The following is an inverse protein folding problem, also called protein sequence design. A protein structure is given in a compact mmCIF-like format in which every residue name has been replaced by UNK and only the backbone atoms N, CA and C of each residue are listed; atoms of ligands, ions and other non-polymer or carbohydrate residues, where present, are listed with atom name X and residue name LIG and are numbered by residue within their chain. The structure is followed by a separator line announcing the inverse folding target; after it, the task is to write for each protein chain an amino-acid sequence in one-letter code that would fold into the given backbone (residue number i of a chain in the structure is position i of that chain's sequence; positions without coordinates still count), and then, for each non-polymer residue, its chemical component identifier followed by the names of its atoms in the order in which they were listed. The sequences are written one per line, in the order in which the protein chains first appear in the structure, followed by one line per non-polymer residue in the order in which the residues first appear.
data_IF_654415659807
#
_entry.id   IF_654415659807
#
_cell.length_a   1.000
_cell.length_b   1.000
_cell.length_c   1.000
_cell.angle_alpha   90.00
_cell.angle_beta   90.00
_cell.angle_gamma   90.00
#
_symmetry.space_group_name_H-M   'P 1'
#
loop_
_entity.id
_entity.type
_entity.pdbx_description
1 polymer ?
#
# COMPACT_ATOMS: atom_id res chain seq x y z
N UNK A 1 -9.52 -57.29 19.10
CA UNK A 1 -9.20 -57.18 19.87
C UNK A 1 -8.58 -56.10 20.61
N UNK A 2 -8.40 -55.51 21.81
CA UNK A 2 -9.52 -54.38 22.47
C UNK A 2 -9.95 -53.36 21.67
N UNK A 3 -11.17 -52.67 22.69
CA UNK A 3 -11.26 -51.26 22.71
C UNK A 3 -10.64 -50.71 24.05
N UNK A 4 -10.53 -49.88 24.18
CA UNK A 4 -10.68 -48.50 25.50
C UNK A 4 -11.15 -47.66 25.33
N UNK A 5 -12.33 -47.83 25.89
CA UNK A 5 -13.55 -46.39 26.81
C UNK A 5 -12.87 -46.22 27.46
N UNK A 6 -12.37 -44.56 27.75
CA UNK A 6 -12.57 -43.79 29.05
C UNK A 6 -13.14 -42.70 28.90
N UNK A 7 -14.19 -42.64 29.73
CA UNK A 7 -15.15 -42.14 30.21
C UNK A 7 -15.17 -40.90 30.87
N UNK A 8 -15.83 -39.53 31.08
CA UNK A 8 -15.54 -38.61 31.40
C UNK A 8 -16.18 -38.11 32.70
N UNK A 9 -15.33 -37.10 33.31
CA UNK A 9 -15.14 -36.70 35.04
C UNK A 9 -15.67 -35.73 34.94
N UNK A 10 -17.00 -35.67 35.47
CA UNK A 10 -17.82 -33.90 35.66
C UNK A 10 -17.26 -33.66 37.11
N UNK A 11 -16.74 -32.25 37.15
CA UNK A 11 -16.58 -31.71 38.40
C UNK A 11 -17.46 -30.46 38.64
N UNK A 12 -18.83 -30.80 39.33
CA UNK A 12 -19.34 -29.64 40.31
C UNK A 12 -18.95 -29.46 41.28
N UNK A 13 -18.82 -28.04 41.83
CA UNK A 13 -18.58 -27.04 42.53
C UNK A 13 -18.93 -26.03 42.47
N UNK A 14 -19.90 -25.81 42.84
CA UNK A 14 -20.68 -24.62 43.90
C UNK A 14 -20.21 -23.06 44.04
N UNK A 15 -21.11 -22.60 43.90
CA UNK A 15 -22.43 -21.23 44.04
C UNK A 15 -21.55 -21.40 45.43
N UNK A 16 -21.05 -19.85 45.71
CA UNK A 16 -21.02 -18.81 47.33
C UNK A 16 -21.26 -17.38 46.29
N UNK A 17 -22.49 -17.01 47.00
CA UNK A 17 -22.73 -15.39 47.02
C UNK A 17 -22.39 -14.85 48.70
N UNK A 18 -21.89 -13.65 48.27
CA UNK A 18 -22.08 -13.04 49.44
C UNK A 18 -22.15 -11.32 49.03
N UNK A 19 -23.64 -11.29 49.00
CA UNK A 19 -23.95 -9.83 49.30
C UNK A 19 -23.21 -9.13 50.52
N UNK A 20 -22.26 -8.09 50.62
CA UNK A 20 -22.34 -6.99 51.40
C UNK A 20 -22.57 -5.29 50.69
N UNK A 21 -23.79 -5.09 51.36
CA UNK A 21 -24.10 -3.82 50.94
C UNK A 21 -23.91 -2.91 52.16
N UNK A 22 -24.03 -1.34 51.61
CA UNK A 22 -24.04 0.08 52.49
C UNK A 22 -22.52 0.57 51.82
N UNK A 23 -22.48 1.99 52.07
CA UNK A 23 -21.55 2.84 52.81
C UNK A 23 -21.91 3.68 51.92
N UNK A 24 -22.80 4.79 51.48
CA UNK A 24 -23.18 6.34 50.97
C UNK A 24 -22.08 7.29 51.89
N UNK A 25 -20.92 8.09 51.29
CA UNK A 25 -20.53 8.67 52.30
C UNK A 25 -20.51 10.00 50.89
N UNK A 26 -21.42 10.74 51.13
CA UNK A 26 -21.66 12.10 50.65
C UNK A 26 -20.64 12.90 50.75
N UNK A 27 -19.63 13.06 49.96
CA UNK A 27 -18.41 14.45 50.27
C UNK A 27 -19.20 15.37 49.61
N UNK A 28 -19.13 16.68 50.66
CA UNK A 28 -19.46 17.70 50.26
C UNK A 28 -18.21 18.42 49.28
N UNK A 29 -18.78 18.90 48.18
CA UNK A 29 -17.64 19.82 47.73
C UNK A 29 -17.68 21.23 48.04
N UNK A 30 -16.44 21.45 48.98
CA UNK A 30 -16.80 22.73 48.39
C UNK A 30 -16.74 24.38 47.32
N UNK A 31 -17.47 25.29 47.72
CA UNK A 31 -17.86 25.88 47.02
C UNK A 31 -16.78 27.07 46.36
N UNK A 32 -16.49 26.97 45.08
CA UNK A 32 -15.74 27.73 44.50
C UNK A 32 -16.19 28.69 44.18
N UNK A 33 -16.21 29.83 44.43
CA UNK A 33 -16.47 31.30 43.93
C UNK A 33 -15.84 31.49 42.46
N UNK A 34 -17.13 31.37 41.67
CA UNK A 34 -16.96 31.98 40.51
C UNK A 34 -15.93 33.69 40.03
N UNK A 35 -15.03 33.29 39.65
CA UNK A 35 -14.29 34.55 39.60
C UNK A 35 -14.83 34.72 37.93
N UNK A 36 -14.84 35.64 37.10
CA UNK A 36 -14.91 35.75 35.33
C UNK A 36 -13.58 35.93 35.15
N UNK A 37 -13.39 34.85 34.53
CA UNK A 37 -12.13 34.65 33.28
C UNK A 37 -12.41 35.46 32.13
N UNK A 38 -11.98 37.09 31.93
CA UNK A 38 -11.96 37.49 31.07
C UNK A 38 -10.77 36.42 29.96
N UNK A 39 -12.15 36.06 28.90
CA UNK A 39 -10.89 35.50 27.84
C UNK A 39 -10.49 36.51 26.92
N UNK A 40 -9.41 37.48 26.87
CA UNK A 40 -8.59 37.90 25.83
C UNK A 40 -8.40 36.76 24.47
N UNK A 41 -9.59 37.58 23.69
CA UNK A 41 -9.53 36.77 22.31
C UNK A 41 -7.87 36.94 21.88
N UNK A 42 -7.15 35.93 21.81
CA UNK A 42 -6.07 36.08 20.92
C UNK A 42 -6.15 35.50 19.90
N UNK A 43 -5.58 36.85 18.87
CA UNK A 43 -5.71 36.58 17.35
C UNK A 43 -5.49 34.93 17.27
N UNK A 44 -5.78 34.51 15.96
CA UNK A 44 -5.52 33.36 15.71
C UNK A 44 -3.84 33.03 15.02
N UNK A 45 -3.01 32.26 16.12
CA UNK A 45 -1.66 32.16 15.90
C UNK A 45 -1.43 31.60 14.29
N UNK A 46 -1.00 32.80 13.71
CA UNK A 46 -0.62 32.29 12.47
C UNK A 46 0.22 30.63 12.23
N UNK A 47 -0.50 29.21 11.83
CA UNK A 47 0.05 28.09 11.49
C UNK A 47 1.00 28.81 10.83
N UNK A 48 2.48 28.63 11.59
CA UNK A 48 3.66 28.14 10.72
C UNK A 48 3.42 27.06 10.00
N UNK A 49 2.97 27.21 8.90
CA UNK A 49 3.31 25.81 7.75
C UNK A 49 4.48 25.71 7.49
N UNK A 50 5.49 24.74 7.90
CA UNK A 50 6.04 24.64 7.52
C UNK A 50 6.20 24.22 6.10
N UNK A 51 7.05 24.82 5.10
CA UNK A 51 7.23 24.36 3.57
C UNK A 51 6.80 22.72 3.43
N UNK A 52 5.38 22.54 2.94
CA UNK A 52 5.66 21.56 2.06
C UNK A 52 6.45 20.61 1.36
N UNK A 53 7.15 19.95 1.72
CA UNK A 53 7.99 19.24 1.31
C UNK A 53 7.36 18.68 -0.26
N UNK A 54 7.86 19.22 -1.65
CA UNK A 54 7.61 18.88 -2.89
C UNK A 54 8.04 17.57 -3.19
N UNK A 55 7.92 16.45 -4.12
CA UNK A 55 8.30 15.52 -4.55
C UNK A 55 9.11 15.63 -5.78
N UNK A 56 10.19 14.72 -5.06
CA UNK A 56 11.28 14.79 -6.16
C UNK A 56 11.19 13.74 -7.02
N UNK A 57 11.73 14.27 -8.42
CA UNK A 57 11.70 13.39 -9.30
C UNK A 57 12.59 13.34 -10.28
N UNK A 58 13.48 12.55 -10.23
CA UNK A 58 14.85 12.54 -11.17
C UNK A 58 14.33 11.46 -12.03
N UNK A 59 14.86 12.00 -13.30
CA UNK A 59 14.68 11.28 -14.77
C UNK A 59 15.92 10.59 -15.43
N UNK A 60 15.58 9.60 -15.75
CA UNK A 60 16.57 8.89 -16.62
C UNK A 60 16.49 8.20 -17.94
N UNK A 61 16.96 8.10 -19.12
CA UNK A 61 16.83 7.23 -20.14
C UNK A 61 17.65 6.25 -20.12
N UNK A 62 17.11 5.28 -20.27
CA UNK A 62 18.23 3.62 -19.94
C UNK A 62 17.19 2.46 -20.88
N UNK A 63 17.85 1.46 -20.55
CA UNK A 63 17.02 -0.02 -20.93
C UNK A 63 15.82 -0.22 -19.82
N UNK A 64 14.79 -0.85 -19.86
CA UNK A 64 13.74 -1.30 -19.07
C UNK A 64 14.28 -2.53 -18.97
N UNK A 65 14.05 -2.89 -17.32
CA UNK A 65 14.75 -4.44 -17.55
C UNK A 65 14.08 -5.70 -17.71
N UNK A 66 14.41 -6.87 -17.91
CA UNK A 66 13.39 -7.96 -18.64
C UNK A 66 13.18 -8.37 -17.20
N UNK A 67 11.67 -8.68 -16.85
CA UNK A 67 11.36 -9.68 -16.07
C UNK A 67 10.24 -10.55 -16.80
N UNK A 68 10.11 -11.25 -15.86
CA UNK A 68 8.89 -12.58 -16.07
C UNK A 68 7.93 -12.12 -14.43
N UNK A 69 6.46 -12.14 -14.58
CA UNK A 69 5.77 -11.20 -13.97
C UNK A 69 4.50 -12.34 -13.82
N UNK A 70 3.94 -12.71 -12.98
CA UNK A 70 2.81 -13.29 -12.67
C UNK A 70 1.58 -11.97 -11.81
N UNK A 71 0.80 -11.70 -12.90
CA UNK A 71 -0.36 -11.02 -11.76
C UNK A 71 -1.89 -10.61 -12.63
N UNK A 72 -2.31 -9.70 -11.61
CA UNK A 72 -4.07 -9.89 -11.56
C UNK A 72 -4.65 -8.22 -12.12
N UNK A 73 -5.65 -8.83 -12.48
CA UNK A 73 -6.32 -7.40 -13.12
C UNK A 73 -7.65 -7.14 -12.14
N UNK A 74 -7.62 -6.23 -11.75
CA UNK A 74 -8.75 -5.93 -11.27
C UNK A 74 -9.22 -4.15 -11.16
N UNK A 75 -10.49 -3.95 -10.79
CA UNK A 75 -10.67 -2.75 -10.36
C UNK A 75 -10.66 -1.87 -9.12
N UNK A 76 -10.70 -0.81 -9.04
CA UNK A 76 -11.27 0.28 -7.88
C UNK A 76 -12.04 1.68 -8.09
N UNK A 77 -13.27 1.74 -7.34
CA UNK A 77 -13.66 2.98 -7.40
C UNK A 77 -13.49 4.32 -6.90
N UNK A 78 -11.89 4.38 -6.02
CA UNK A 78 -11.80 5.40 -5.59
C UNK A 78 -10.02 4.44 -5.01
N UNK A 79 -9.11 5.76 -4.28
CA UNK A 79 -7.62 5.39 -4.21
C UNK A 79 -8.31 4.76 -2.74
N UNK A 80 -9.00 5.07 -1.60
CA UNK A 80 -8.79 4.27 -0.42
C UNK A 80 -9.14 2.40 -0.99
N UNK A 81 -10.21 2.13 -1.22
CA UNK A 81 -10.22 0.89 -2.55
C UNK A 81 -8.88 0.10 -3.15
N UNK A 82 -8.28 1.72 -3.86
CA UNK A 82 -7.24 0.74 -4.99
C UNK A 82 -6.20 0.35 -3.56
N UNK A 83 -5.69 1.39 -2.96
CA UNK A 83 -4.71 1.08 -1.48
C UNK A 83 -4.81 -0.40 -0.90
N UNK A 84 -5.87 -0.93 -0.34
CA UNK A 84 -6.50 -1.64 0.14
C UNK A 84 -6.87 -3.14 -0.91
N UNK A 85 -6.88 -2.96 -2.02
CA UNK A 85 -7.15 -3.72 -2.86
C UNK A 85 -5.03 -4.38 -3.38
N UNK A 86 -4.62 -2.99 -3.45
CA UNK A 86 -2.92 -3.79 -3.75
C UNK A 86 -2.59 -4.57 -2.95
N UNK A 87 -2.68 -3.83 -1.34
CA UNK A 87 -1.86 -4.18 -0.45
C UNK A 87 -2.78 -6.05 -0.38
N UNK A 88 -4.00 -6.45 -0.44
CA UNK A 88 -4.26 -7.84 -0.69
C UNK A 88 -3.40 -8.54 -1.29
N UNK A 89 -3.29 -8.04 -2.61
CA UNK A 89 -2.91 -8.97 -4.04
C UNK A 89 -1.53 -8.85 -3.90
N UNK A 90 -0.53 -7.98 -3.42
CA UNK A 90 0.72 -8.01 -3.29
C UNK A 90 1.28 -9.26 -2.01
N UNK A 91 0.43 -8.83 -0.58
CA UNK A 91 0.68 -9.45 0.50
C UNK A 91 -0.12 -10.84 0.25
N UNK A 92 -1.06 -10.86 -0.46
CA UNK A 92 -1.71 -12.83 -0.01
C UNK A 92 -1.26 -13.66 -1.55
N UNK A 93 -2.31 -12.84 -2.62
CA UNK A 93 -2.49 -13.17 -3.66
C UNK A 93 -1.74 -13.83 -4.60
N UNK A 94 -0.77 -12.98 -4.95
CA UNK A 94 0.66 -13.21 -5.67
C UNK A 94 1.51 -13.91 -4.62
N UNK A 95 1.70 -13.75 -3.58
CA UNK A 95 2.73 -14.26 -3.13
C UNK A 95 2.13 -15.80 -3.09
N UNK A 96 1.08 -16.45 -3.04
CA UNK A 96 0.28 -17.95 -2.73
C UNK A 96 0.42 -18.39 -4.23
N UNK A 97 0.04 -17.59 -5.11
CA UNK A 97 0.33 -17.99 -6.25
C UNK A 97 1.55 -18.34 -6.87
N UNK A 98 2.91 -17.78 -6.49
CA UNK A 98 4.09 -17.97 -6.69
C UNK A 98 4.69 -19.15 -6.12
N UNK A 99 4.25 -19.26 -4.71
CA UNK A 99 4.38 -20.63 -3.47
C UNK A 99 3.97 -21.74 -4.77
N UNK A 100 2.28 -21.39 -5.03
CA UNK A 100 1.71 -22.24 -5.71
C UNK A 100 3.05 -23.01 -7.22
N UNK A 101 2.99 -22.13 -7.77
CA UNK A 101 3.94 -22.13 -9.41
C UNK A 101 5.56 -22.92 -8.74
N UNK A 102 5.66 -22.76 -7.68
CA UNK A 102 6.78 -23.21 -7.37
C UNK A 102 7.82 -21.94 -7.91
N UNK A 103 7.56 -20.59 -8.25
CA UNK A 103 8.46 -19.50 -8.29
C UNK A 103 8.99 -18.74 -7.20
N UNK A 104 10.07 -17.78 -7.30
CA UNK A 104 10.13 -17.35 -6.45
C UNK A 104 9.77 -15.66 -6.83
N UNK A 105 9.57 -14.90 -5.84
CA UNK A 105 9.82 -13.25 -6.23
C UNK A 105 11.38 -12.69 -6.37
N UNK A 106 10.96 -11.72 -7.73
CA UNK A 106 12.51 -11.25 -7.83
C UNK A 106 12.58 -9.86 -8.37
N UNK A 107 12.10 -9.05 -7.21
CA UNK A 107 11.77 -7.71 -7.02
C UNK A 107 10.53 -7.02 -6.73
N UNK A 108 10.82 -6.21 -6.32
CA UNK A 108 9.77 -5.15 -6.23
C UNK A 108 8.25 -4.99 -7.09
N UNK A 109 7.05 -5.11 -6.16
CA UNK A 109 5.94 -4.78 -7.01
C UNK A 109 5.74 -3.87 -7.86
N UNK A 110 4.72 -3.96 -9.29
CA UNK A 110 4.65 -3.44 -9.93
C UNK A 110 3.34 -3.15 -10.41
N UNK A 111 2.67 -2.50 -11.38
CA UNK A 111 1.23 -1.73 -11.47
C UNK A 111 1.54 -1.25 -12.89
N UNK A 112 0.27 -1.42 -13.74
CA UNK A 112 0.09 -0.48 -14.75
C UNK A 112 -1.74 -0.27 -14.31
N UNK A 113 -2.32 0.80 -14.84
CA UNK A 113 -2.64 1.74 -14.78
C UNK A 113 -3.14 2.09 -16.10
N UNK A 114 -4.98 2.33 -16.62
CA UNK A 114 -5.37 2.87 -17.54
C UNK A 114 -5.93 4.32 -17.35
N UNK A 115 -5.65 4.69 -16.31
CA UNK A 115 -6.05 5.60 -16.25
C UNK A 115 -5.61 6.42 -14.44
N UNK A 116 -5.31 7.61 -14.30
CA UNK A 116 -4.45 7.95 -13.08
C UNK A 116 -6.06 8.82 -12.29
N UNK A 117 -6.91 8.42 -12.66
CA UNK A 117 -8.33 8.74 -12.26
C UNK A 117 -8.94 7.52 -12.05
N UNK A 118 -9.52 7.92 -10.99
CA UNK A 118 -11.11 6.59 -10.48
C UNK A 118 -12.19 7.04 -11.62
N UNK A 119 -12.65 5.92 -11.92
CA UNK A 119 -12.65 4.83 -11.55
C UNK A 119 -10.96 3.90 -12.14
N UNK A 120 -10.07 3.76 -10.68
CA UNK A 120 -9.20 2.90 -11.40
C UNK A 120 -9.56 1.46 -12.29
N UNK A 121 -8.61 1.21 -13.24
CA UNK A 121 -8.47 -0.37 -13.57
C UNK A 121 -7.19 -0.60 -14.19
N UNK A 122 -7.01 -1.64 -13.39
CA UNK A 122 -5.32 -1.79 -13.00
C UNK A 122 -4.95 -3.11 -13.31
N UNK A 123 -3.46 -3.41 -13.41
CA UNK A 123 -2.72 -4.99 -13.23
C UNK A 123 -1.62 -4.67 -12.32
N UNK A 124 -1.93 -5.46 -11.14
CA UNK A 124 -0.80 -5.68 -10.13
C UNK A 124 -0.35 -7.03 -10.15
N UNK A 125 1.23 -6.68 -10.13
CA UNK A 125 2.14 -7.97 -10.93
C UNK A 125 3.26 -8.37 -9.82
N UNK A 126 3.73 -9.44 -9.45
CA UNK A 126 5.33 -9.15 -9.08
C UNK A 126 5.99 -10.09 -10.21
N UNK A 127 7.74 -9.38 -10.17
CA UNK A 127 8.73 -10.24 -11.08
C UNK A 127 8.97 -11.37 -10.30
N UNK A 128 8.64 -12.53 -11.02
CA UNK A 128 9.12 -14.09 -10.64
C UNK A 128 11.22 -14.44 -11.27
N UNK A 129 11.14 -14.97 -10.66
CA UNK A 129 13.00 -15.72 -11.24
C UNK A 129 12.58 -15.80 -12.29
N UNK A 130 11.41 -16.94 -12.87
CA UNK A 130 11.56 -17.50 -14.68
C UNK A 130 10.27 -17.85 -14.68
N UNK A 131 9.75 -17.79 -15.78
CA UNK A 131 8.21 -18.19 -16.32
C UNK A 131 8.02 -19.20 -15.24
N UNK A 132 7.23 -19.42 -15.09
CA UNK A 132 6.20 -20.47 -14.76
C UNK A 132 6.01 -21.71 -15.05
N UNK A 133 6.15 -22.89 -14.99
CA UNK A 133 5.73 -23.95 -15.48
C UNK A 133 4.28 -24.85 -15.29
N UNK A 134 3.49 -24.99 -16.25
CA UNK A 134 2.14 -25.47 -15.72
C UNK A 134 1.05 -24.80 -15.47
N UNK A 135 -0.01 -25.28 -15.22
CA UNK A 135 -1.20 -23.90 -15.36
C UNK A 135 -1.39 -23.63 -14.57
N UNK A 136 -1.36 -22.11 -15.00
CA UNK A 136 -1.63 -21.02 -13.85
C UNK A 136 -3.00 -20.88 -12.95
N UNK A 137 -3.07 -20.93 -11.40
CA UNK A 137 -4.10 -20.80 -10.90
C UNK A 137 -5.51 -19.88 -11.38
N UNK A 138 -6.54 -20.21 -10.93
CA UNK A 138 -7.52 -19.51 -11.26
C UNK A 138 -7.65 -17.58 -11.21
N UNK A 139 -7.45 -16.90 -12.38
CA UNK A 139 -7.32 -15.04 -11.85
C UNK A 139 -5.73 -14.53 -11.92
N UNK A 140 -4.89 -15.61 -12.04
CA UNK A 140 -3.44 -14.83 -12.08
C UNK A 140 -3.22 -15.18 -13.96
N UNK A 141 -2.26 -14.54 -14.16
CA UNK A 141 -1.67 -14.33 -15.71
C UNK A 141 -0.54 -14.07 -15.60
N UNK A 142 0.16 -13.95 -16.83
CA UNK A 142 1.94 -14.03 -16.94
C UNK A 142 1.79 -13.32 -17.90
N UNK A 143 3.05 -12.48 -18.21
CA UNK A 143 4.01 -12.03 -19.09
C UNK A 143 5.04 -11.53 -18.41
N UNK A 144 6.07 -11.70 -20.04
CA UNK A 144 7.10 -11.15 -19.95
C UNK A 144 7.35 -9.62 -20.45
N UNK A 145 8.24 -8.45 -19.80
CA UNK A 145 8.79 -7.49 -20.29
C UNK A 145 9.99 -6.83 -19.99
N UNK A 146 10.28 -5.95 -20.83
CA UNK A 146 11.49 -5.33 -20.64
C UNK A 146 12.44 -5.96 -21.93
N UNK A 147 13.66 -4.59 -22.15
CA UNK A 147 14.70 -4.74 -23.25
C UNK A 147 14.20 -3.60 -24.37
N UNK A 148 13.52 -2.99 -23.76
CA UNK A 148 12.74 -1.69 -24.75
C UNK A 148 13.78 -0.79 -23.75
N UNK A 149 13.88 0.54 -24.61
CA UNK A 149 14.29 1.79 -24.29
C UNK A 149 13.81 2.24 -23.45
N UNK A 150 13.52 3.17 -22.20
CA UNK A 150 12.68 3.70 -21.63
C UNK A 150 13.46 4.58 -20.69
N UNK A 151 12.27 5.64 -20.83
CA UNK A 151 12.55 7.10 -19.82
C UNK A 151 11.95 6.67 -18.61
N UNK A 152 12.75 6.68 -17.32
CA UNK A 152 12.63 6.30 -15.64
C UNK A 152 11.96 7.75 -15.41
N UNK A 153 11.00 8.30 -14.62
CA UNK A 153 10.99 8.66 -13.30
C UNK A 153 11.26 8.32 -12.11
N UNK A 154 12.48 8.71 -10.94
CA UNK A 154 12.82 7.99 -9.80
C UNK A 154 11.76 9.05 -8.98
N UNK A 155 10.74 8.75 -8.80
CA UNK A 155 9.76 9.43 -7.73
C UNK A 155 9.73 9.63 -6.57
N UNK A 156 10.04 10.75 -5.74
CA UNK A 156 10.20 10.41 -4.14
C UNK A 156 9.12 11.76 -3.87
N UNK A 157 7.66 10.93 -3.32
CA UNK A 157 6.57 11.77 -2.66
C UNK A 157 5.42 10.61 -2.85
N UNK A 158 4.32 11.89 -2.24
CA UNK A 158 3.04 11.06 -2.24
C UNK A 158 2.53 10.14 -3.37
N UNK A 159 1.37 9.10 -3.61
CA UNK A 159 1.20 8.27 -4.55
C UNK A 159 0.01 8.93 -5.57
N UNK A 160 -0.35 10.19 -4.48
CA UNK A 160 -1.68 10.92 -5.28
C UNK A 160 -1.25 12.02 -5.66
N UNK A 161 0.01 12.50 -5.98
CA UNK A 161 0.80 13.11 -6.62
C UNK A 161 1.75 12.79 -8.02
N UNK A 162 1.68 11.41 -7.98
CA UNK A 162 2.63 10.42 -8.98
C UNK A 162 2.39 11.37 -10.17
N UNK A 163 1.03 12.14 -10.62
CA UNK A 163 0.35 12.78 -11.76
C UNK A 163 1.27 13.47 -12.36
N UNK A 164 2.29 14.54 -11.57
CA UNK A 164 3.58 14.92 -11.81
C UNK A 164 4.55 14.47 -12.68
N UNK A 165 5.06 13.32 -11.75
CA UNK A 165 6.33 12.39 -12.72
C UNK A 165 5.67 11.66 -14.06
N UNK A 166 4.30 11.37 -14.56
CA UNK A 166 3.61 11.19 -15.50
C UNK A 166 3.78 12.07 -16.50
N UNK A 167 3.15 13.19 -16.19
CA UNK A 167 3.60 14.52 -17.17
C UNK A 167 4.84 15.05 -17.65
N UNK A 168 5.82 15.00 -16.55
CA UNK A 168 7.29 14.82 -16.60
C UNK A 168 7.86 14.05 -17.83
N UNK A 169 7.66 12.67 -17.90
CA UNK A 169 7.71 11.95 -18.52
C UNK A 169 7.01 12.16 -20.04
N UNK A 170 6.02 12.54 -20.31
CA UNK A 170 5.31 13.18 -21.65
C UNK A 170 5.85 14.16 -22.39
N UNK A 171 6.07 14.87 -21.50
CA UNK A 171 6.98 15.87 -21.77
C UNK A 171 8.54 15.51 -22.06
N UNK A 172 8.87 15.04 -21.33
CA UNK A 172 9.85 14.30 -21.95
C UNK A 172 10.29 13.52 -23.06
N UNK A 173 9.14 12.67 -23.77
CA UNK A 173 9.07 12.09 -24.69
C UNK A 173 8.82 13.20 -25.67
N UNK A 174 7.70 14.35 -25.79
CA UNK A 174 7.40 15.24 -26.96
C UNK A 174 8.98 15.48 -27.26
N UNK A 175 9.48 16.16 -26.51
CA UNK A 175 10.97 17.27 -26.52
C UNK A 175 12.01 16.12 -27.31
N UNK A 176 12.05 15.11 -26.40
CA UNK A 176 12.91 13.97 -27.88
C UNK A 176 12.46 13.99 -28.67
N UNK A 177 11.07 13.72 -29.20
CA UNK A 177 10.68 13.22 -30.50
C UNK A 177 10.68 11.84 -30.08
N UNK A 178 10.26 11.09 -28.93
CA UNK A 178 10.14 9.64 -28.61
C UNK A 178 8.37 9.18 -29.01
N UNK A 179 7.90 8.37 -29.16
CA UNK A 179 6.88 7.75 -29.29
C UNK A 179 7.10 6.57 -27.86
N UNK A 180 5.85 6.46 -27.20
CA UNK A 180 5.38 5.31 -26.35
C UNK A 180 5.11 4.28 -27.00
N UNK A 181 6.21 3.13 -26.59
CA UNK A 181 5.61 1.95 -27.50
C UNK A 181 4.80 1.13 -27.11
N UNK A 182 4.50 0.98 -25.58
CA UNK A 182 3.78 0.14 -24.24
C UNK A 182 3.12 1.01 -23.79
N UNK A 183 2.09 0.78 -23.01
CA UNK A 183 1.75 1.11 -21.65
C UNK A 183 2.88 1.25 -20.33
N UNK A 184 2.79 2.60 -20.30
CA UNK A 184 3.57 2.86 -18.52
C UNK A 184 3.26 2.04 -17.20
N UNK A 185 3.97 1.97 -16.64
CA UNK A 185 4.40 0.86 -15.76
C UNK A 185 4.75 2.08 -14.27
N UNK A 186 4.43 1.66 -13.35
CA UNK A 186 5.24 1.62 -11.94
C UNK A 186 5.65 0.41 -11.35
N UNK A 187 7.01 0.68 -10.86
CA UNK A 187 7.84 -0.04 -9.97
C UNK A 187 7.70 0.05 -8.32
N UNK A 188 7.01 -0.56 -7.23
CA UNK A 188 7.24 0.48 -6.20
C UNK A 188 8.45 -0.06 -5.23
N UNK A 189 9.75 0.70 -5.52
CA UNK A 189 10.90 0.34 -5.04
C UNK A 189 11.05 0.67 -3.82
N UNK A 190 10.05 1.56 -3.11
CA UNK A 190 10.62 1.97 -1.51
C UNK A 190 8.90 1.25 -0.86
N UNK A 191 9.05 0.36 0.59
CA UNK A 191 8.07 0.43 0.88
C UNK A 191 7.41 1.35 2.17
N UNK A 192 5.90 1.29 1.43
CA UNK A 192 5.32 3.09 2.30
C UNK A 192 4.98 2.88 3.91
N UNK A 193 5.19 1.35 4.55
CA UNK A 193 5.27 1.07 5.73
C UNK A 193 6.68 0.49 6.13
N UNK A 194 7.14 0.69 7.05
CA UNK A 194 8.91 0.21 8.00
C UNK A 194 8.32 -1.34 8.44
N UNK A 195 9.21 -1.82 9.06
CA UNK A 195 9.55 -3.13 9.74
C UNK A 195 8.69 -3.35 10.59
N UNK A 196 8.16 -2.01 11.53
CA UNK A 196 7.46 -2.22 12.61
C UNK A 196 5.49 -1.74 11.86
N UNK A 197 5.28 -1.62 11.43
CA UNK A 197 4.44 -1.57 10.33
C UNK A 197 3.79 0.15 10.77
N UNK A 198 4.67 0.94 10.77
CA UNK A 198 4.20 1.92 11.11
C UNK A 198 4.80 2.53 9.66
N UNK A 199 3.53 3.85 9.14
CA UNK A 199 3.64 4.48 7.77
C UNK A 199 5.14 5.33 7.82
N UNK A 200 5.94 5.31 6.70
CA UNK A 200 6.89 6.10 6.69
C UNK A 200 6.48 7.37 5.36
N UNK A 201 7.55 8.42 6.29
CA UNK A 201 7.47 9.71 5.32
C UNK A 201 7.34 9.24 4.05
N UNK A 202 6.25 10.10 3.15
CA UNK A 202 6.15 9.74 1.79
C UNK A 202 7.32 10.22 0.79
N UNK A 203 7.60 11.49 0.95
CA UNK A 203 8.78 12.11 0.62
C UNK A 203 10.45 11.21 0.73
N UNK A 204 10.36 10.20 1.10
CA UNK A 204 11.18 8.92 1.36
C UNK A 204 11.44 7.51 0.60
N UNK A 205 9.77 7.68 0.01
CA UNK A 205 9.48 6.19 -0.78
C UNK A 205 9.31 5.94 -2.20
N UNK A 206 10.09 5.92 -2.52
CA UNK A 206 10.46 5.79 -4.07
C UNK A 206 9.59 4.96 -4.95
N UNK A 207 8.58 5.65 -5.98
CA UNK A 207 8.41 4.82 -7.20
C UNK A 207 8.79 5.29 -8.20
N UNK A 208 9.93 4.25 -8.88
CA UNK A 208 9.72 4.35 -10.52
C UNK A 208 8.85 4.35 -11.51
N UNK A 209 8.46 5.16 -11.95
CA UNK A 209 7.74 5.48 -13.18
C UNK A 209 8.23 5.22 -14.71
N UNK A 210 7.98 3.99 -15.42
CA UNK A 210 8.20 3.19 -16.68
C UNK A 210 7.58 3.93 -17.82
N UNK A 211 8.18 4.54 -18.89
CA UNK A 211 7.81 4.35 -20.52
C UNK A 211 8.58 4.23 -21.40
N UNK A 212 8.22 3.21 -21.67
CA UNK A 212 8.86 2.59 -22.60
C UNK A 212 8.32 3.06 -24.11
N UNK A 213 9.81 3.45 -24.85
CA UNK A 213 9.86 3.90 -26.18
C UNK A 213 10.68 3.41 -26.94
N UNK A 214 10.41 4.16 -28.52
CA UNK A 214 11.23 3.87 -29.37
C UNK A 214 12.37 4.45 -29.80
#
# INVERSE_FOLDING_TARGET
MPKNKFLPLLFCVSLLMLLNACGEEEKRVPDVKSVPIVIKKDKPNKSTDLPKSAPIINITDTVAARHHLIYIKDSAINSARLSQKLGKIYGEKLGDAAKKLKVKPAGPPMAWYKSQKAPFFFEAAIPVEKKPSGKLPKGILYKAIGGDSAIVAHYFGPYEETGQAYDALKEWLKDNKKKSKSAPYEIYVGDPIDEKGNPRDPYKVQTDIIFPHN
#
